data_IF_238419058704
#
_entry.id   IF_238419058704
#
_cell.length_a   1.000
_cell.length_b   1.000
_cell.length_c   1.000
_cell.angle_alpha   90.00
_cell.angle_beta   90.00
_cell.angle_gamma   90.00
#
_symmetry.space_group_name_H-M   'P 1'
#
loop_
_entity.id
_entity.type
_entity.pdbx_description
1 polymer ?
#
# COMPACT_ATOMS: atom_id res chain seq x y z
N UNK A 1 -25.26 4.92 -28.28
CA UNK A 1 -24.16 3.88 -27.90
C UNK A 1 -23.03 4.68 -27.40
N UNK A 2 -22.85 4.56 -26.15
CA UNK A 2 -21.93 4.56 -25.12
C UNK A 2 -20.69 3.56 -26.01
N UNK A 3 -20.07 4.09 -26.27
CA UNK A 3 -18.40 3.25 -26.53
C UNK A 3 -17.69 3.51 -25.15
N UNK A 4 -17.98 1.69 -24.71
CA UNK A 4 -17.09 1.40 -23.13
C UNK A 4 -16.14 1.54 -23.65
N UNK A 5 -15.17 2.50 -22.83
CA UNK A 5 -13.37 2.65 -23.36
C UNK A 5 -12.94 1.67 -22.61
N UNK A 6 -11.90 1.09 -22.88
CA UNK A 6 -10.72 0.03 -22.12
C UNK A 6 -10.42 0.53 -21.01
N UNK A 7 -10.30 2.24 -20.41
CA UNK A 7 -10.09 2.77 -19.27
C UNK A 7 -11.28 2.30 -18.30
N UNK A 8 -12.32 2.42 -18.85
CA UNK A 8 -13.56 2.06 -17.79
C UNK A 8 -13.38 0.65 -17.46
N UNK A 9 -12.96 -0.51 -18.52
CA UNK A 9 -12.91 -1.76 -18.17
C UNK A 9 -12.36 -1.80 -17.07
N UNK A 10 -10.92 -1.45 -17.53
CA UNK A 10 -9.77 -1.66 -16.73
C UNK A 10 -9.83 -1.20 -14.90
N UNK A 11 -10.31 -0.14 -15.36
CA UNK A 11 -10.60 0.68 -13.26
C UNK A 11 -11.70 -0.01 -12.86
N UNK A 12 -13.17 -0.86 -13.62
CA UNK A 12 -13.93 -1.56 -13.04
C UNK A 12 -13.40 -2.65 -12.52
N UNK A 13 -12.43 -3.46 -13.45
CA UNK A 13 -12.09 -4.89 -13.09
C UNK A 13 -10.87 -4.29 -11.85
N UNK A 14 -9.77 -3.77 -12.18
CA UNK A 14 -9.32 -3.22 -10.81
C UNK A 14 -9.89 -3.23 -9.43
N UNK A 15 -10.73 -2.03 -9.66
CA UNK A 15 -12.12 -2.23 -8.11
C UNK A 15 -12.51 -3.72 -8.02
N UNK A 16 -13.26 -4.32 -8.60
CA UNK A 16 -13.69 -5.41 -8.44
C UNK A 16 -13.13 -6.54 -7.58
N UNK A 17 -11.75 -6.25 -7.88
CA UNK A 17 -10.64 -6.86 -7.73
C UNK A 17 -10.22 -6.35 -5.97
N UNK A 18 -9.93 -5.23 -5.96
CA UNK A 18 -9.65 -4.44 -4.57
C UNK A 18 -11.08 -5.17 -3.68
N UNK A 19 -12.02 -5.33 -4.42
CA UNK A 19 -13.28 -5.46 -3.16
C UNK A 19 -13.54 -6.89 -2.88
N UNK A 20 -13.02 -7.30 -3.82
CA UNK A 20 -12.87 -9.07 -3.61
C UNK A 20 -11.70 -9.18 -2.46
N UNK A 21 -10.91 -8.76 -2.45
CA UNK A 21 -9.54 -9.43 -1.41
C UNK A 21 -10.19 -8.46 -0.30
N UNK A 22 -10.19 -7.49 -0.22
CA UNK A 22 -10.77 -6.48 1.10
C UNK A 22 -11.96 -7.49 2.01
N UNK A 23 -13.08 -8.07 1.10
CA UNK A 23 -13.98 -8.87 1.67
C UNK A 23 -13.41 -10.77 1.98
N UNK A 24 -12.36 -10.97 1.04
CA UNK A 24 -12.01 -12.15 1.38
C UNK A 24 -11.22 -11.97 2.62
N UNK A 25 -10.04 -10.95 3.31
CA UNK A 25 -9.71 -10.87 4.21
C UNK A 25 -10.25 -10.36 5.73
N UNK A 26 -11.38 -9.75 5.09
CA UNK A 26 -12.11 -8.78 6.27
C UNK A 26 -12.82 -10.13 6.61
N UNK A 27 -13.47 -11.39 5.85
CA UNK A 27 -14.04 -12.74 6.05
C UNK A 27 -13.15 -13.40 7.33
N UNK A 28 -12.20 -13.79 6.46
CA UNK A 28 -11.02 -14.07 7.42
C UNK A 28 -10.92 -13.64 8.68
N UNK A 29 -10.51 -12.19 8.68
CA UNK A 29 -10.32 -11.91 10.02
C UNK A 29 -11.54 -11.75 10.77
N UNK A 30 -12.87 -11.85 10.17
CA UNK A 30 -14.19 -11.87 11.23
C UNK A 30 -14.13 -13.78 11.77
N UNK A 31 -13.90 -14.30 10.96
CA UNK A 31 -13.84 -16.00 11.19
C UNK A 31 -13.22 -16.34 12.23
N UNK A 32 -11.97 -15.61 12.24
CA UNK A 32 -10.75 -15.47 13.66
C UNK A 32 -11.36 -15.15 14.42
N UNK A 33 -11.22 -13.85 14.76
CA UNK A 33 -11.98 -13.22 15.56
C UNK A 33 -13.28 -13.86 16.36
N UNK A 34 -13.90 -14.44 15.52
CA UNK A 34 -15.35 -15.28 15.98
C UNK A 34 -15.34 -16.60 16.33
N UNK A 35 -14.21 -17.29 16.17
CA UNK A 35 -13.77 -18.48 16.52
C UNK A 35 -12.81 -18.47 17.45
N UNK A 36 -11.81 -17.62 17.87
CA UNK A 36 -11.20 -16.93 19.31
C UNK A 36 -12.23 -16.69 20.65
N UNK A 37 -13.53 -15.97 20.12
CA UNK A 37 -14.33 -15.85 21.06
C UNK A 37 -15.40 -17.00 21.49
N UNK A 38 -15.60 -17.38 20.82
CA UNK A 38 -16.53 -18.76 20.59
C UNK A 38 -16.17 -19.73 21.32
N UNK A 39 -14.59 -20.14 21.34
CA UNK A 39 -13.88 -21.00 22.17
C UNK A 39 -13.21 -20.31 23.42
N UNK A 40 -13.59 -19.49 23.52
CA UNK A 40 -12.49 -18.87 24.55
C UNK A 40 -13.25 -19.37 25.64
N UNK A 41 -11.83 -19.13 27.11
CA UNK A 41 -12.62 -19.27 28.33
C UNK A 41 -11.91 -18.29 29.28
N UNK A 42 -11.98 -17.83 30.24
CA UNK A 42 -10.62 -17.60 31.74
C UNK A 42 -9.54 -18.14 31.62
N UNK A 43 -8.91 -17.55 31.90
CA UNK A 43 -7.11 -18.28 32.19
C UNK A 43 -7.68 -18.71 34.14
N UNK A 44 -7.44 -19.73 34.32
CA UNK A 44 -7.64 -20.01 35.96
C UNK A 44 -6.34 -20.20 36.93
N UNK A 45 -5.14 -20.28 35.92
CA UNK A 45 -3.75 -20.09 36.48
C UNK A 45 -3.75 -18.50 36.96
N UNK A 46 -3.80 -17.98 38.12
CA UNK A 46 -3.72 -16.89 38.73
C UNK A 46 -1.90 -16.42 38.40
N UNK A 47 -1.14 -16.94 38.58
CA UNK A 47 0.59 -16.86 38.73
C UNK A 47 0.34 -16.49 36.85
N UNK A 48 -0.16 -16.16 35.77
CA UNK A 48 -0.29 -15.96 34.35
C UNK A 48 -0.65 -14.61 34.42
N UNK A 49 -2.32 -14.29 35.26
CA UNK A 49 -1.94 -12.72 35.71
C UNK A 49 -1.42 -11.88 35.84
N UNK A 50 -0.64 -12.53 36.78
CA UNK A 50 0.65 -11.65 38.04
C UNK A 50 1.63 -11.40 36.38
N UNK A 51 2.08 -12.54 36.17
CA UNK A 51 3.11 -12.99 34.91
C UNK A 51 2.67 -11.38 33.88
N UNK A 52 1.90 -11.66 33.78
CA UNK A 52 0.97 -10.94 32.34
C UNK A 52 0.94 -8.59 32.64
N UNK A 53 0.45 -8.82 34.13
CA UNK A 53 0.16 -7.62 34.88
C UNK A 53 2.15 -7.16 35.07
N UNK A 54 2.94 -7.98 35.25
CA UNK A 54 4.45 -7.64 35.17
C UNK A 54 5.23 -7.35 34.07
N UNK A 55 4.85 -7.53 33.37
CA UNK A 55 5.69 -7.08 31.49
C UNK A 55 4.19 -6.12 31.27
N UNK A 56 3.24 -5.98 31.37
CA UNK A 56 2.52 -4.45 30.92
C UNK A 56 3.26 -3.53 31.96
N UNK A 57 3.38 -3.93 33.34
CA UNK A 57 4.08 -2.52 34.02
C UNK A 57 5.70 -1.99 33.62
N UNK A 58 6.19 -3.29 33.73
CA UNK A 58 7.64 -2.79 32.81
C UNK A 58 7.74 -2.27 31.24
N UNK A 59 6.49 -2.84 30.67
CA UNK A 59 6.36 -1.86 29.09
C UNK A 59 5.53 -0.38 29.23
N UNK A 60 5.22 -0.15 30.21
CA UNK A 60 4.72 0.75 30.60
C UNK A 60 3.28 1.00 30.18
N UNK A 61 2.60 -0.62 29.48
CA UNK A 61 1.46 -0.15 29.25
C UNK A 61 0.17 -0.51 30.41
N UNK A 62 -0.81 0.98 30.19
CA UNK A 62 -1.09 1.60 30.96
C UNK A 62 -2.55 1.06 31.24
N UNK A 63 -3.00 0.06 29.67
CA UNK A 63 -4.65 -0.19 29.19
C UNK A 63 -4.43 -1.81 30.26
N UNK A 64 -5.52 -2.54 30.56
CA UNK A 64 -5.88 -3.84 30.98
C UNK A 64 -5.55 -4.89 29.19
N UNK A 65 -5.18 -5.53 29.28
CA UNK A 65 -5.35 -6.46 28.71
C UNK A 65 -5.91 -7.77 28.95
N UNK A 66 -7.03 -7.98 28.83
CA UNK A 66 -7.32 -9.33 28.69
C UNK A 66 -6.33 -10.80 28.18
N UNK A 67 -6.43 -11.58 29.19
CA UNK A 67 -5.74 -12.93 29.24
C UNK A 67 -6.84 -14.37 28.79
N UNK A 68 -7.06 -14.84 27.92
CA UNK A 68 -7.98 -15.54 27.60
C UNK A 68 -7.52 -17.24 27.06
N UNK A 69 -8.12 -18.27 27.02
CA UNK A 69 -7.76 -19.57 26.24
C UNK A 69 -8.41 -20.19 25.32
N UNK A 70 -7.99 -20.02 24.14
CA UNK A 70 -8.89 -21.04 23.33
C UNK A 70 -8.24 -21.74 22.41
N UNK A 71 -9.09 -22.90 21.95
CA UNK A 71 -8.61 -24.17 21.32
C UNK A 71 -8.21 -23.26 19.47
N UNK A 72 -8.74 -22.34 19.44
CA UNK A 72 -8.90 -21.87 18.23
C UNK A 72 -8.05 -20.98 17.86
N UNK A 73 -6.96 -21.43 18.83
CA UNK A 73 -5.56 -20.24 18.81
C UNK A 73 -4.56 -21.19 18.77
N UNK A 74 -3.40 -21.23 17.54
CA UNK A 74 -2.86 -22.13 17.11
C UNK A 74 -1.09 -22.58 17.56
N UNK A 75 -0.73 -20.20 18.42
CA UNK A 75 -0.11 -20.09 18.95
C UNK A 75 -0.83 -19.05 19.74
N UNK A 76 0.15 -18.57 20.84
CA UNK A 76 0.10 -17.17 21.67
C UNK A 76 -0.07 -16.59 20.52
N UNK A 77 -1.16 -15.32 20.97
CA UNK A 77 -0.84 -13.87 19.86
C UNK A 77 -2.07 -13.25 20.31
N UNK A 78 -1.53 -12.11 20.04
CA UNK A 78 -2.48 -10.65 20.90
C UNK A 78 -3.28 -10.62 19.53
N UNK A 79 -4.98 -10.16 19.88
CA UNK A 79 -5.53 -10.04 18.89
C UNK A 79 -6.57 -8.94 19.26
N UNK A 80 -7.44 -8.16 18.14
CA UNK A 80 -8.27 -7.24 18.23
C UNK A 80 -7.55 -5.60 18.09
N UNK A 81 -7.90 -5.25 17.10
CA UNK A 81 -7.72 -3.69 16.97
C UNK A 81 -8.10 -2.63 18.41
N UNK A 82 -8.88 -2.86 18.42
CA UNK A 82 -9.87 -1.92 19.66
C UNK A 82 -10.08 -2.21 21.23
N UNK A 83 -9.95 -3.48 21.52
CA UNK A 83 -9.95 -4.04 22.43
C UNK A 83 -8.65 -5.47 22.21
N UNK A 84 -7.38 -5.51 22.51
CA UNK A 84 -6.88 -6.67 22.20
C UNK A 84 -6.79 -7.16 23.67
N UNK A 85 -6.65 -8.02 23.38
CA UNK A 85 -6.95 -9.35 23.55
C UNK A 85 -5.82 -10.69 23.45
N UNK A 86 -4.93 -11.30 24.87
CA UNK A 86 -4.12 -12.04 24.75
C UNK A 86 -4.59 -13.69 24.60
N UNK A 87 -4.35 -14.33 23.70
CA UNK A 87 -5.07 -15.48 23.85
C UNK A 87 -3.60 -16.49 23.63
N UNK A 88 -4.20 -17.51 24.43
CA UNK A 88 -3.07 -18.58 24.89
C UNK A 88 -3.90 -20.06 24.14
N UNK A 89 -2.91 -20.48 23.29
CA UNK A 89 -3.64 -22.52 22.76
C UNK A 89 -3.71 -22.91 24.05
N UNK A 90 -3.18 -23.00 25.25
CA UNK A 90 -3.01 -23.92 26.32
C UNK A 90 -2.55 -22.90 27.50
N UNK A 91 -2.89 -23.54 29.00
CA UNK A 91 -2.50 -22.72 30.17
C UNK A 91 -1.25 -23.53 30.38
N UNK A 92 -0.98 -24.67 29.74
CA UNK A 92 0.38 -25.09 30.07
C UNK A 92 1.46 -25.02 29.65
N UNK A 93 2.24 -24.18 30.14
CA UNK A 93 3.40 -23.33 30.12
C UNK A 93 3.97 -23.24 31.11
N UNK A 94 5.09 -22.84 31.12
CA UNK A 94 6.42 -22.73 32.03
C UNK A 94 5.90 -21.36 32.08
N UNK A 95 6.27 -20.94 33.59
CA UNK A 95 6.28 -19.19 33.73
C UNK A 95 7.61 -18.57 33.01
N UNK A 96 8.43 -19.28 32.89
CA UNK A 96 9.66 -18.19 32.05
C UNK A 96 9.14 -18.21 30.70
N UNK A 97 8.39 -18.94 29.99
CA UNK A 97 7.85 -19.27 28.82
C UNK A 97 6.99 -18.45 29.16
N UNK A 98 5.91 -17.87 29.48
CA UNK A 98 5.14 -17.20 29.69
C UNK A 98 5.57 -15.75 29.80
N UNK A 99 6.83 -15.62 30.68
CA UNK A 99 6.74 -13.75 30.39
C UNK A 99 7.49 -13.69 29.45
N UNK A 100 8.58 -14.20 28.66
CA UNK A 100 9.10 -14.14 27.70
C UNK A 100 7.57 -14.16 26.14
N UNK A 101 6.96 -14.50 26.50
CA UNK A 101 6.10 -15.01 25.31
C UNK A 101 5.18 -13.90 25.67
N UNK A 102 4.66 -13.16 26.69
CA UNK A 102 3.79 -12.35 26.88
C UNK A 102 4.54 -10.70 26.70
N UNK A 103 6.17 -10.83 26.77
CA UNK A 103 6.61 -9.76 26.83
C UNK A 103 6.86 -9.26 24.92
N UNK A 104 7.13 -10.51 24.60
CA UNK A 104 6.83 -10.31 23.00
C UNK A 104 5.80 -9.70 22.37
N UNK A 105 4.37 -10.59 22.41
CA UNK A 105 3.27 -10.10 22.10
C UNK A 105 2.68 -8.67 22.77
N UNK A 106 3.23 -7.93 23.80
CA UNK A 106 3.09 -6.74 24.47
C UNK A 106 4.29 -6.01 23.67
N UNK A 107 5.29 -6.68 23.59
CA UNK A 107 5.88 -5.40 22.69
C UNK A 107 5.40 -5.04 21.23
N UNK A 108 4.70 -6.19 20.15
CA UNK A 108 4.02 -5.72 19.14
C UNK A 108 3.17 -4.40 19.48
N UNK A 109 2.41 -5.02 20.47
CA UNK A 109 1.29 -3.83 21.07
C UNK A 109 1.80 -2.35 21.14
N UNK A 110 3.01 -2.60 21.78
CA UNK A 110 3.36 -0.90 22.25
C UNK A 110 4.63 -0.37 20.94
N UNK A 111 4.39 -1.37 20.10
CA UNK A 111 5.01 -0.65 18.86
C UNK A 111 4.29 -0.56 17.84
N UNK A 112 2.83 -0.52 18.17
CA UNK A 112 1.71 -0.76 17.10
C UNK A 112 1.72 -1.65 16.12
N UNK A 113 2.58 -2.49 15.79
CA UNK A 113 3.08 -3.59 14.54
C UNK A 113 1.44 -4.13 14.02
N UNK A 114 0.23 -4.07 14.40
CA UNK A 114 -0.99 -4.37 14.20
C UNK A 114 -1.26 -3.31 13.50
N UNK A 115 -0.93 -1.95 13.27
CA UNK A 115 -1.46 -1.07 12.34
C UNK A 115 -0.82 -0.91 11.35
N UNK A 116 0.55 -1.52 11.73
CA UNK A 116 1.66 -1.49 10.65
C UNK A 116 1.11 -2.67 9.35
N UNK A 117 0.75 -4.38 9.94
CA UNK A 117 0.50 -4.98 9.20
C UNK A 117 -1.50 -5.12 9.06
N UNK A 118 -1.91 -4.11 9.28
CA UNK A 118 -3.03 -3.11 8.93
C UNK A 118 -2.70 -2.45 6.98
N UNK A 119 -1.72 -1.34 7.37
CA UNK A 119 -1.28 -0.54 6.22
C UNK A 119 -0.69 -1.91 4.67
N UNK A 120 0.14 -2.99 5.36
CA UNK A 120 0.54 -3.42 4.40
C UNK A 120 -0.35 -4.39 3.90
N UNK A 121 -1.31 -4.85 4.61
CA UNK A 121 -3.03 -5.81 4.44
C UNK A 121 -3.47 -4.48 2.90
N UNK A 122 -3.46 -3.46 3.19
CA UNK A 122 -4.70 -2.70 2.61
C UNK A 122 -3.30 -2.46 0.92
N UNK A 123 -2.31 -2.40 1.76
CA UNK A 123 -1.54 -2.07 0.53
C UNK A 123 -1.62 -3.44 -0.91
N UNK A 124 -1.20 -4.45 0.14
CA UNK A 124 -1.77 -6.01 -1.07
C UNK A 124 -2.90 -5.83 -1.89
N UNK A 125 -4.35 -5.21 -0.79
CA UNK A 125 -5.64 -4.85 -1.30
C UNK A 125 -5.57 -4.33 -2.72
N UNK A 126 -4.97 -2.81 -2.17
CA UNK A 126 -5.24 -2.48 -3.49
C UNK A 126 -4.53 -2.44 -4.89
N UNK A 127 -3.13 -3.10 -4.50
CA UNK A 127 -2.05 -3.76 -5.46
C UNK A 127 -2.29 -5.38 -5.97
N UNK A 128 -3.70 -5.82 -5.49
CA UNK A 128 -3.54 -7.32 -5.24
C UNK A 128 -2.98 -8.30 -6.68
N UNK A 129 -3.04 -7.84 -7.90
CA UNK A 129 -2.31 -8.01 -9.48
C UNK A 129 -0.77 -8.00 -8.87
N UNK A 130 -0.19 -7.47 -7.85
CA UNK A 130 1.62 -6.75 -8.21
C UNK A 130 2.11 -8.05 -7.85
N UNK A 131 2.76 -8.84 -7.66
CA UNK A 131 3.74 -9.62 -6.66
C UNK A 131 4.31 -9.52 -5.85
N UNK A 132 5.22 -7.99 -6.43
CA UNK A 132 6.29 -7.32 -5.95
C UNK A 132 5.80 -6.72 -4.04
N UNK A 133 4.53 -6.33 -4.18
CA UNK A 133 3.68 -5.75 -3.05
C UNK A 133 3.93 -7.09 -2.11
N UNK A 134 3.63 -8.03 -2.80
CA UNK A 134 3.27 -9.15 -2.01
C UNK A 134 4.58 -9.20 -1.39
N UNK A 135 5.67 -9.56 -1.87
CA UNK A 135 7.16 -10.06 -1.98
C UNK A 135 7.29 -9.15 -0.87
N UNK A 136 7.22 -7.66 -0.57
CA UNK A 136 7.68 -6.72 0.53
C UNK A 136 6.98 -6.61 1.03
N UNK A 137 5.79 -6.93 1.27
CA UNK A 137 4.86 -7.15 2.51
C UNK A 137 5.56 -8.24 3.45
N UNK A 138 5.65 -9.40 2.97
CA UNK A 138 6.78 -10.38 3.59
C UNK A 138 7.88 -9.85 4.28
N UNK A 139 8.58 -9.16 3.55
CA UNK A 139 9.96 -9.06 4.29
C UNK A 139 9.78 -8.44 5.21
N UNK A 140 8.30 -7.29 5.14
CA UNK A 140 8.24 -6.18 5.85
C UNK A 140 7.95 -6.72 7.65
N UNK A 141 6.84 -8.06 7.28
CA UNK A 141 6.44 -9.08 8.11
C UNK A 141 7.66 -9.49 8.89
N UNK A 142 8.97 -10.02 8.22
CA UNK A 142 9.99 -10.75 8.96
C UNK A 142 10.95 -9.32 9.72
N UNK A 143 10.79 -8.40 9.29
CA UNK A 143 11.19 -7.48 9.60
C UNK A 143 11.01 -6.63 10.91
N UNK A 144 9.50 -6.85 10.83
CA UNK A 144 8.47 -6.45 11.97
C UNK A 144 8.79 -7.33 13.28
N UNK A 145 9.10 -8.59 13.20
CA UNK A 145 9.09 -10.23 14.06
C UNK A 145 10.62 -9.85 14.72
N UNK A 146 11.82 -9.78 13.60
CA UNK A 146 13.09 -9.38 14.13
C UNK A 146 13.13 -8.11 15.06
N UNK A 147 12.53 -6.82 14.91
CA UNK A 147 12.40 -5.80 15.17
C UNK A 147 12.06 -5.77 16.76
N UNK A 148 11.10 -6.35 16.78
CA UNK A 148 10.79 -6.90 17.97
C UNK A 148 11.25 -7.82 19.14
N UNK A 149 11.91 -8.88 18.09
CA UNK A 149 12.70 -9.64 19.18
C UNK A 149 13.90 -9.16 19.83
N UNK A 150 14.68 -8.24 18.36
CA UNK A 150 15.52 -7.15 19.18
C UNK A 150 15.02 -6.31 20.15
N UNK A 151 13.59 -5.98 20.51
CA UNK A 151 13.18 -5.04 21.36
C UNK A 151 13.12 -6.09 22.94
N UNK A 152 12.61 -6.75 22.70
CA UNK A 152 12.69 -8.22 23.87
C UNK A 152 14.07 -7.89 24.48
N UNK A 153 15.32 -8.34 23.56
CA UNK A 153 16.28 -9.00 24.30
C UNK A 153 17.57 -7.64 24.29
N UNK A 154 16.86 -6.27 24.11
CA UNK A 154 17.48 -5.16 24.15
C UNK A 154 17.99 -4.98 25.58
N UNK A 155 19.62 -4.81 25.99
CA UNK A 155 20.19 -4.71 27.32
C UNK A 155 20.47 -5.84 27.94
N UNK A 156 19.75 -7.02 27.89
CA UNK A 156 20.22 -8.45 28.46
C UNK A 156 21.33 -9.09 27.59
N UNK A 157 21.82 -9.86 29.16
CA UNK A 157 22.77 -10.46 28.79
C UNK A 157 22.72 -11.75 27.76
N UNK A 158 23.51 -12.32 27.54
CA UNK A 158 23.92 -13.50 26.67
C UNK A 158 22.93 -14.66 27.28
N UNK A 159 22.72 -14.66 28.63
CA UNK A 159 22.13 -15.92 29.16
C UNK A 159 20.35 -15.91 29.01
N UNK A 160 19.93 -14.75 29.14
CA UNK A 160 18.88 -13.90 28.65
C UNK A 160 18.19 -14.21 27.05
N UNK A 161 19.41 -13.68 26.38
CA UNK A 161 19.06 -13.89 25.13
C UNK A 161 19.03 -14.89 24.38
N UNK A 162 19.85 -16.49 25.05
CA UNK A 162 19.63 -17.93 25.10
C UNK A 162 18.34 -18.34 25.27
N UNK A 163 18.12 -18.09 26.78
CA UNK A 163 16.52 -18.68 27.81
C UNK A 163 15.08 -18.17 26.41
N UNK A 164 15.40 -17.06 26.00
CA UNK A 164 14.57 -16.25 25.13
C UNK A 164 14.58 -16.95 23.83
N UNK A 165 15.58 -17.44 22.91
CA UNK A 165 15.46 -18.02 22.02
C UNK A 165 15.09 -19.64 22.06
N UNK A 166 15.76 -19.84 22.78
CA UNK A 166 14.70 -21.43 23.50
C UNK A 166 13.82 -21.30 23.76
N UNK A 167 12.54 -20.60 24.13
CA UNK A 167 11.49 -20.05 24.07
C UNK A 167 10.25 -20.20 22.78
N UNK A 168 11.43 -19.26 21.86
CA UNK A 168 11.26 -18.88 20.55
C UNK A 168 11.11 -20.52 19.68
N UNK A 169 11.93 -21.65 20.28
CA UNK A 169 12.28 -22.63 19.56
C UNK A 169 11.22 -23.53 19.98
N UNK A 170 10.61 -23.25 21.11
CA UNK A 170 9.92 -24.72 21.61
C UNK A 170 8.02 -24.27 21.15
N UNK A 171 7.98 -23.08 21.43
CA UNK A 171 6.51 -21.98 20.32
C UNK A 171 6.54 -22.81 19.02
N UNK A 172 7.88 -22.48 18.40
CA UNK A 172 7.56 -22.60 17.20
C UNK A 172 7.27 -24.59 16.66
N UNK A 173 8.10 -25.21 17.42
CA UNK A 173 7.94 -26.62 17.53
C UNK A 173 6.41 -27.09 18.01
N UNK A 174 5.99 -26.47 18.98
CA UNK A 174 4.64 -26.49 19.33
C UNK A 174 3.66 -26.09 18.25
N UNK A 175 4.08 -24.87 17.66
CA UNK A 175 3.16 -24.45 16.45
C UNK A 175 3.14 -25.68 15.50
N UNK A 176 4.27 -25.94 14.96
CA UNK A 176 4.55 -27.03 13.74
C UNK A 176 4.51 -28.44 13.74
N UNK A 177 3.98 -28.94 15.35
CA UNK A 177 2.98 -30.23 15.42
C UNK A 177 1.57 -30.05 15.18
N UNK A 178 1.18 -28.99 15.33
CA UNK A 178 -0.48 -28.74 15.01
C UNK A 178 -0.87 -28.63 13.68
N UNK A 179 0.29 -27.87 12.89
CA UNK A 179 0.32 -27.32 11.89
C UNK A 179 0.39 -28.63 10.98
N UNK A 180 1.21 -30.16 11.21
CA UNK A 180 1.16 -31.26 10.28
C UNK A 180 0.05 -31.73 10.15
N UNK A 181 -1.16 -32.00 11.00
CA UNK A 181 -2.30 -32.53 10.52
C UNK A 181 -2.60 -31.74 9.27
N UNK A 182 -2.80 -30.38 8.72
CA UNK A 182 -3.03 -30.40 7.73
C UNK A 182 -2.27 -29.53 6.20
N UNK A 183 -1.42 -29.83 6.66
CA UNK A 183 -0.40 -29.23 5.30
C UNK A 183 1.10 -29.05 5.35
N UNK A 184 1.30 -29.27 4.23
CA UNK A 184 3.36 -29.51 3.95
C UNK A 184 3.98 -28.61 3.69
N UNK A 185 3.91 -27.14 4.56
CA UNK A 185 5.00 -26.20 3.99
C UNK A 185 6.07 -25.88 4.73
N UNK A 186 7.03 -26.87 4.76
CA UNK A 186 7.99 -27.15 5.55
C UNK A 186 9.21 -25.72 5.06
N UNK A 187 9.20 -25.41 4.28
CA UNK A 187 10.62 -24.75 3.78
C UNK A 187 10.55 -23.42 4.74
N UNK A 188 9.52 -22.30 4.47
CA UNK A 188 9.69 -21.29 4.33
C UNK A 188 9.56 -20.89 6.26
N UNK A 189 9.14 -21.25 6.88
CA UNK A 189 8.77 -21.20 8.72
C UNK A 189 10.12 -21.76 8.93
N UNK A 190 10.93 -22.88 8.38
CA UNK A 190 12.43 -23.27 9.08
C UNK A 190 13.21 -21.83 8.73
N UNK A 191 13.47 -21.17 7.84
CA UNK A 191 14.13 -20.07 7.21
C UNK A 191 13.81 -18.56 8.24
N UNK A 192 12.66 -18.54 8.11
CA UNK A 192 12.38 -17.26 8.95
C UNK A 192 12.50 -17.47 10.29
N UNK A 193 12.31 -19.08 11.04
CA UNK A 193 13.19 -19.12 12.70
C UNK A 193 14.26 -18.93 12.71
N UNK A 194 15.01 -19.73 11.57
CA UNK A 194 16.47 -19.55 11.97
C UNK A 194 17.49 -18.07 11.79
N UNK A 195 16.39 -17.05 10.71
CA UNK A 195 16.93 -15.68 10.99
C UNK A 195 16.52 -15.13 12.00
N UNK A 196 15.47 -15.45 12.40
CA UNK A 196 15.15 -14.57 14.18
C UNK A 196 16.41 -15.41 15.39
N UNK A 197 16.32 -16.74 14.99
CA UNK A 197 17.48 -16.95 16.14
C UNK A 197 19.19 -16.31 15.84
N UNK A 198 19.29 -16.30 14.64
CA UNK A 198 20.63 -15.34 14.29
C UNK A 198 20.61 -14.21 14.92
N UNK A 199 19.36 -13.23 14.63
CA UNK A 199 19.14 -12.38 15.14
C UNK A 199 19.35 -12.17 16.50
N UNK A 200 19.23 -12.46 17.18
CA UNK A 200 19.64 -12.18 18.98
C UNK A 200 20.69 -12.44 19.13
N UNK A 201 21.28 -13.00 18.55
CA UNK A 201 23.09 -13.18 19.10
C UNK A 201 23.79 -12.37 17.73
N UNK A 202 23.63 -11.62 17.04
CA UNK A 202 23.75 -10.69 15.97
C UNK A 202 23.60 -9.31 16.79
N UNK A 203 25.08 -8.60 16.75
CA UNK A 203 25.13 -7.53 17.85
C UNK A 203 25.35 -6.32 16.95
N UNK A 204 24.86 -6.03 15.88
CA UNK A 204 24.86 -5.45 14.75
C UNK A 204 23.79 -4.60 14.87
N UNK A 205 24.61 -2.90 14.88
CA UNK A 205 23.30 -2.02 14.87
C UNK A 205 22.23 -2.09 13.32
N UNK A 206 21.25 -2.67 13.69
CA UNK A 206 20.24 -3.05 12.62
C UNK A 206 20.01 -1.82 11.76
N UNK A 207 20.33 -0.91 11.08
CA UNK A 207 20.28 0.13 10.21
C UNK A 207 18.42 0.18 10.08
N UNK A 208 18.17 1.01 10.66
CA UNK A 208 16.61 1.28 10.27
C UNK A 208 15.64 1.61 8.59
N UNK A 209 15.12 0.18 8.72
CA UNK A 209 14.79 0.32 7.18
C UNK A 209 14.04 1.39 6.76
N UNK A 210 13.95 2.27 7.61
CA UNK A 210 13.36 4.14 7.02
C UNK A 210 13.99 4.12 5.39
N UNK A 211 15.17 3.81 5.07
CA UNK A 211 16.22 4.46 4.33
C UNK A 211 14.89 4.33 3.23
N UNK A 212 14.51 2.54 3.14
CA UNK A 212 13.85 1.45 2.26
C UNK A 212 12.37 2.21 2.20
N UNK A 213 11.79 2.48 2.94
CA UNK A 213 10.61 2.82 2.99
C UNK A 213 10.43 4.61 2.39
N UNK A 214 11.18 5.24 2.72
CA UNK A 214 11.77 6.66 1.84
C UNK A 214 11.69 6.74 0.52
N UNK A 215 13.03 5.80 -0.01
CA UNK A 215 13.25 5.41 -1.52
C UNK A 215 11.96 4.74 -1.56
N UNK A 216 10.84 3.83 -1.42
CA UNK A 216 9.85 3.13 -2.09
C UNK A 216 8.31 4.76 -2.38
N UNK A 217 8.75 5.31 -1.44
CA UNK A 217 7.75 7.05 -1.35
C UNK A 217 7.62 7.44 -1.83
N UNK A 218 9.45 7.76 -2.27
CA UNK A 218 9.71 8.92 -3.19
C UNK A 218 9.48 8.24 -4.79
N UNK A 219 9.43 6.98 -5.07
CA UNK A 219 9.57 6.24 -6.14
C UNK A 219 7.67 6.00 -6.53
N UNK A 220 7.00 6.11 -5.84
CA UNK A 220 5.62 5.81 -6.02
C UNK A 220 5.26 7.84 -5.90
N UNK A 221 6.00 8.39 -5.34
CA UNK A 221 5.35 9.43 -5.92
C UNK A 221 5.94 10.18 -6.81
N UNK A 222 7.26 9.71 -7.41
CA UNK A 222 7.43 10.53 -8.28
C UNK A 222 7.13 9.83 -9.72
N UNK A 223 6.63 8.68 -9.81
CA UNK A 223 5.56 8.03 -10.64
C UNK A 223 4.11 8.78 -10.95
N UNK A 224 3.63 9.42 -9.98
CA UNK A 224 2.58 10.09 -9.66
C UNK A 224 2.52 11.26 -10.13
N UNK A 225 3.88 11.96 -9.98
CA UNK A 225 4.36 13.10 -10.39
C UNK A 225 4.39 12.91 -12.10
N UNK A 226 4.87 12.12 -12.44
CA UNK A 226 5.14 11.90 -14.13
C UNK A 226 3.46 11.87 -14.69
N UNK A 227 2.83 11.13 -14.09
CA UNK A 227 1.27 11.09 -14.74
C UNK A 227 0.95 12.32 -14.87
N UNK A 228 0.85 12.64 -13.88
CA UNK A 228 -0.04 14.26 -13.37
C UNK A 228 0.75 15.25 -13.84
N UNK A 229 2.11 15.14 -14.40
CA UNK A 229 2.60 16.23 -15.36
C UNK A 229 2.50 16.25 -16.65
N UNK A 230 2.50 14.71 -17.05
CA UNK A 230 1.92 14.29 -18.38
C UNK A 230 0.71 14.60 -19.00
N UNK A 231 -0.29 14.46 -18.27
CA UNK A 231 -1.47 15.38 -17.84
C UNK A 231 -1.80 16.93 -18.11
N UNK A 232 -0.91 17.42 -17.63
CA UNK A 232 -0.79 19.15 -17.91
C UNK A 232 -0.13 19.22 -18.85
N UNK A 233 0.66 18.82 -19.41
CA UNK A 233 1.54 19.09 -20.85
C UNK A 233 0.35 18.57 -22.25
N UNK A 234 -0.27 17.81 -22.02
CA UNK A 234 -1.60 17.96 -22.65
C UNK A 234 -2.09 19.00 -22.96
N UNK A 235 -2.52 19.60 -21.94
CA UNK A 235 -3.22 20.78 -21.93
C UNK A 235 -2.69 21.71 -22.19
N UNK A 236 -1.38 22.53 -21.67
CA UNK A 236 -0.05 23.43 -22.13
C UNK A 236 -0.41 23.56 -23.65
N UNK A 237 0.25 22.15 -24.22
CA UNK A 237 0.33 22.02 -25.78
C UNK A 237 -1.01 22.80 -26.67
N UNK A 238 -2.10 22.04 -26.23
CA UNK A 238 -3.46 22.39 -26.88
C UNK A 238 -3.52 24.12 -26.54
N UNK A 239 -3.52 25.11 -25.45
CA UNK A 239 -3.59 26.31 -25.18
C UNK A 239 -2.51 27.01 -25.99
N UNK A 240 -1.49 26.50 -26.06
CA UNK A 240 -0.09 27.08 -26.71
C UNK A 240 -0.06 26.91 -28.18
N UNK A 241 -0.73 25.94 -28.99
CA UNK A 241 -1.39 25.85 -30.17
C UNK A 241 -2.55 26.99 -30.60
N UNK A 242 -3.14 26.94 -30.00
CA UNK A 242 -4.69 28.12 -29.55
C UNK A 242 -4.13 29.30 -29.89
N UNK A 243 -3.22 29.73 -29.04
CA UNK A 243 -2.26 30.88 -28.95
C UNK A 243 -1.55 31.16 -30.14
N UNK A 244 -0.82 30.26 -30.25
CA UNK A 244 0.24 30.30 -31.51
C UNK A 244 -0.81 30.64 -33.25
N UNK A 245 -2.09 29.76 -33.23
CA UNK A 245 -2.66 29.84 -34.65
C UNK A 245 -3.60 31.52 -34.12
N UNK A 246 -3.71 31.70 -33.07
CA UNK A 246 -4.39 32.92 -33.09
C UNK A 246 -3.35 34.67 -33.19
N UNK A 247 -1.97 34.11 -32.82
CA UNK A 247 -0.66 35.28 -32.70
C UNK A 247 -0.47 35.22 -34.60
N UNK A 248 -1.11 33.87 -35.45
CA UNK A 248 -0.60 33.92 -37.10
C UNK A 248 -1.61 34.44 -37.54
N UNK A 249 -2.92 33.86 -36.89
CA UNK A 249 -3.51 35.15 -37.69
C UNK A 249 -4.11 36.73 -37.44
N UNK A 250 -3.51 36.84 -36.61
CA UNK A 250 -3.45 38.49 -36.43
C UNK A 250 -2.10 39.19 -36.94
N UNK A 251 -1.02 37.99 -37.61
CA UNK A 251 0.14 38.46 -37.74
C UNK A 251 -0.06 38.89 -39.30
N UNK A 252 -1.24 37.72 -40.15
CA UNK A 252 -1.18 37.75 -41.52
C UNK A 252 -2.19 39.05 -41.51
N UNK A 253 -3.14 39.26 -40.69
CA UNK A 253 -3.74 40.82 -40.78
C UNK A 253 -3.33 41.74 -40.63
N UNK A 254 -1.99 42.18 -39.97
CA UNK A 254 -1.25 42.87 -39.85
C UNK A 254 -0.34 43.13 -41.38
N UNK A 255 -0.15 41.82 -41.86
CA UNK A 255 0.49 41.86 -43.55
C UNK A 255 -0.65 42.25 -44.42
N UNK A 256 -1.63 42.67 -44.07
CA UNK A 256 -2.92 43.30 -45.02
C UNK A 256 -3.63 41.43 -45.98
N UNK A 257 -3.28 40.62 -45.45
CA UNK A 257 -4.50 39.41 -45.39
C UNK A 257 -6.01 39.64 -45.21
N UNK A 258 -6.66 39.01 -46.21
CA UNK A 258 -8.24 38.83 -44.78
C UNK A 258 -8.15 37.34 -44.25
N UNK A 259 -8.18 37.58 -43.15
CA UNK A 259 -8.65 36.29 -42.69
C UNK A 259 -10.22 36.23 -42.22
N UNK A 260 -10.47 34.90 -42.51
CA UNK A 260 -12.25 34.67 -42.95
C UNK A 260 -12.68 33.72 -41.64
N UNK A 261 -13.32 33.37 -40.77
CA UNK A 261 -13.77 32.21 -40.17
C UNK A 261 -14.33 31.39 -41.38
N UNK A 262 -14.71 30.69 -41.55
CA UNK A 262 -15.02 29.49 -42.80
C UNK A 262 -15.43 28.28 -41.56
N UNK A 263 -16.78 28.27 -40.86
CA UNK A 263 -17.31 27.62 -39.83
C UNK A 263 -16.98 28.14 -39.06
N UNK A 264 -17.03 27.10 -37.56
CA UNK A 264 -16.78 27.19 -36.56
C UNK A 264 -15.23 26.98 -35.99
N UNK A 265 -14.57 26.28 -36.83
CA UNK A 265 -13.28 25.52 -36.52
C UNK A 265 -12.12 25.80 -37.58
N UNK A 266 -12.61 26.81 -38.27
CA UNK A 266 -11.40 27.19 -40.22
C UNK A 266 -10.90 28.41 -40.25
N UNK A 267 -10.00 28.64 -40.03
CA UNK A 267 -9.61 30.33 -40.77
C UNK A 267 -9.19 29.99 -41.91
N UNK A 268 -9.50 30.77 -42.54
CA UNK A 268 -8.90 31.40 -44.32
C UNK A 268 -8.21 32.55 -44.56
N UNK A 269 -7.09 32.47 -44.88
CA UNK A 269 -6.32 33.38 -45.05
C UNK A 269 -5.91 33.77 -46.93
N UNK A 270 -6.52 35.04 -47.19
CA UNK A 270 -6.40 35.13 -48.31
C UNK A 270 -5.61 36.68 -48.75
N UNK A 271 -4.54 36.17 -49.75
CA UNK A 271 -4.48 37.53 -50.36
C UNK A 271 -5.23 38.26 -50.97
N UNK A 272 -5.05 39.66 -50.47
CA UNK A 272 -5.77 40.90 -51.27
C UNK A 272 -5.24 40.73 -52.74
N UNK A 273 -5.69 40.68 -53.59
CA UNK A 273 -5.57 41.11 -55.04
C UNK A 273 -6.39 42.67 -54.69
N UNK A 274 -5.44 43.43 -55.06
CA UNK A 274 -6.21 44.86 -55.79
C UNK A 274 -6.62 44.67 -57.01
N UNK A 275 -7.93 45.44 -57.08
CA UNK A 275 -8.72 45.55 -58.46
C UNK A 275 -8.33 46.94 -58.59
N UNK A 276 -8.01 47.79 -59.49
CA UNK A 276 -7.59 49.06 -60.19
C UNK A 276 -9.53 49.34 -60.10
N UNK A 277 -10.62 48.85 -60.06
CA UNK A 277 -11.95 49.59 -60.26
C UNK A 277 -12.22 49.67 -58.99
N UNK A 278 -12.81 50.86 -58.25
CA UNK A 278 -13.43 50.69 -57.56
C UNK A 278 -14.70 50.36 -57.56
N UNK A 279 -15.08 48.86 -56.25
CA UNK A 279 -16.29 48.23 -57.02
C UNK A 279 -16.27 46.78 -56.98
N UNK A 280 -15.20 46.11 -58.06
CA UNK A 280 -15.54 45.08 -57.72
C UNK A 280 -14.54 44.24 -57.00
N UNK A 281 -14.88 43.18 -56.41
CA UNK A 281 -14.31 42.32 -55.24
C UNK A 281 -13.84 41.19 -56.21
N UNK A 282 -12.86 41.15 -56.17
CA UNK A 282 -12.01 39.49 -57.19
C UNK A 282 -11.73 38.89 -55.33
N UNK A 283 -12.69 37.58 -55.76
CA UNK A 283 -12.15 36.41 -54.50
C UNK A 283 -10.61 36.29 -54.72
N UNK A 284 -10.34 36.85 -53.42
CA UNK A 284 -8.70 36.91 -53.06
C UNK A 284 -8.49 35.02 -53.06
N UNK A 285 -6.69 35.15 -53.73
CA UNK A 285 -6.37 33.50 -53.62
C UNK A 285 -6.02 33.00 -52.03
N UNK A 286 -6.84 31.95 -51.69
CA UNK A 286 -6.02 31.20 -50.53
C UNK A 286 -4.64 31.07 -50.22
N UNK A 287 -4.03 31.73 -49.38
CA UNK A 287 -2.81 31.22 -49.42
C UNK A 287 -2.41 30.30 -48.41
N UNK A 288 -3.62 30.36 -47.08
CA UNK A 288 -3.35 29.13 -45.96
C UNK A 288 -4.70 28.88 -45.74
N UNK A 289 -4.70 27.59 -45.32
CA UNK A 289 -6.31 27.19 -44.63
C UNK A 289 -6.08 26.15 -43.45
N UNK A 290 -6.57 27.06 -42.07
CA UNK A 290 -5.86 26.42 -41.08
C UNK A 290 -7.35 26.29 -40.28
N UNK A 291 -7.51 24.55 -40.37
CA UNK A 291 -8.61 23.48 -39.98
C UNK A 291 -8.36 23.24 -38.75
N UNK A 292 -9.28 23.17 -37.63
CA UNK A 292 -9.24 23.01 -36.36
C UNK A 292 -10.56 21.95 -36.73
N UNK A 293 -10.24 20.56 -36.55
CA UNK A 293 -10.98 19.60 -36.45
C UNK A 293 -11.46 19.07 -34.59
N UNK A 294 -12.68 19.16 -34.67
CA UNK A 294 -13.16 18.45 -33.24
C UNK A 294 -13.09 16.96 -33.48
N UNK A 295 -12.13 16.59 -32.92
CA UNK A 295 -11.89 14.55 -32.94
C UNK A 295 -12.17 14.34 -31.39
N UNK A 296 -13.44 13.38 -30.62
CA UNK A 296 -13.30 13.03 -29.28
C UNK A 296 -13.37 14.45 -28.57
N UNK A 297 -14.41 15.27 -29.21
CA UNK A 297 -14.17 16.26 -28.33
C UNK A 297 -13.01 17.46 -27.67
N UNK A 298 -12.29 17.25 -28.77
CA UNK A 298 -10.92 18.10 -28.84
C UNK A 298 -10.90 18.72 -30.05
N UNK A 299 -10.02 20.22 -30.26
CA UNK A 299 -10.16 20.68 -30.98
C UNK A 299 -8.49 20.37 -31.48
N UNK A 300 -8.41 19.73 -32.82
CA UNK A 300 -6.84 19.72 -33.44
C UNK A 300 -6.64 20.01 -34.58
N UNK A 301 -5.48 21.33 -34.85
CA UNK A 301 -4.96 21.53 -36.13
C UNK A 301 -4.82 19.88 -37.04
N UNK A 302 -5.89 20.54 -38.07
CA UNK A 302 -5.60 19.67 -38.97
C UNK A 302 -5.06 20.68 -40.11
N UNK A 303 -3.47 20.23 -40.64
CA UNK A 303 -2.90 20.76 -42.00
C UNK A 303 -3.56 20.33 -43.23
#
# INVERSE_FOLDING_TARGET
VKTVDITDILLTLWLAGVIACVLWQGIGYYRLIRSLKGTSRSVERADLHTILQEQCADLVIDREIPLRVSSAADCPMLAGFIHPTLYLPDERISRTDAAFIFRHELTHYKHGDLWLKLLLLAARCLHWFNPLVHLIARFAQEDIEAACDDAVVRGHDGAYRRAYGETILRSAIAQSQKRKALVSCFGDDKKTLMRRFEGLFDKSVKKRGVALVVMIALLVGSLSCTIAVGDNDKGLTKELRIQLAQKQANEAENLGYTVKLDGKDTYLITDREFSDNPGETIPGRVVQKLTFAKQDGELSLIH
#
